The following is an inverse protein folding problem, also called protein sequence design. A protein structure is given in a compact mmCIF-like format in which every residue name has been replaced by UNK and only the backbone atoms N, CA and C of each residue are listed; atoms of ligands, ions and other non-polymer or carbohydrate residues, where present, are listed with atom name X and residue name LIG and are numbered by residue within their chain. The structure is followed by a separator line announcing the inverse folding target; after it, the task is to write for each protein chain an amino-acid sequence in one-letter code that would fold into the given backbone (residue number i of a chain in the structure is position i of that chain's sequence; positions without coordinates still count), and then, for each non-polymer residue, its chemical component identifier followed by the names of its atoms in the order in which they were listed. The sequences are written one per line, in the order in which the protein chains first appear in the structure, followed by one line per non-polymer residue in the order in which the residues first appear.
data_IF_160572714733
#
_entry.id   IF_160572714733
#
_cell.length_a   1.000
_cell.length_b   1.000
_cell.length_c   1.000
_cell.angle_alpha   90.00
_cell.angle_beta   90.00
_cell.angle_gamma   90.00
#
_symmetry.space_group_name_H-M   'P 1'
#
loop_
_entity.id
_entity.type
_entity.pdbx_description
1 polymer ?
#
# COMPACT_ATOMS: atom_id res chain seq x y z
N UNK A 1 -12.21 48.35 -11.43
CA UNK A 1 -12.65 47.23 -10.53
C UNK A 1 -12.66 46.29 -11.58
N UNK A 2 -11.78 45.63 -12.81
CA UNK A 2 -12.28 44.86 -14.13
C UNK A 2 -11.04 43.92 -14.26
N UNK A 3 -9.92 44.91 -13.91
CA UNK A 3 -8.49 44.12 -14.17
C UNK A 3 -8.44 43.53 -12.57
N UNK A 4 -9.21 43.55 -11.62
CA UNK A 4 -9.11 42.97 -10.63
C UNK A 4 -9.49 41.56 -10.76
N UNK A 5 -10.90 41.66 -11.15
CA UNK A 5 -11.64 40.55 -11.35
C UNK A 5 -11.17 39.41 -12.25
N UNK A 6 -10.22 39.88 -13.43
CA UNK A 6 -9.64 38.83 -14.89
C UNK A 6 -8.41 38.44 -14.03
N UNK A 7 -8.05 38.81 -12.82
CA UNK A 7 -6.21 38.42 -12.19
C UNK A 7 -6.96 37.52 -11.03
N UNK A 8 -8.20 37.43 -10.84
CA UNK A 8 -8.93 36.37 -9.79
C UNK A 8 -9.26 35.02 -10.78
N UNK A 9 -9.82 35.03 -11.57
CA UNK A 9 -10.58 34.22 -12.48
C UNK A 9 -9.36 33.21 -12.86
N UNK A 10 -8.24 33.98 -13.60
CA UNK A 10 -7.20 33.34 -13.88
C UNK A 10 -6.16 32.52 -12.37
N UNK A 11 -6.56 33.14 -11.36
CA UNK A 11 -5.84 32.51 -10.38
C UNK A 11 -6.39 31.25 -9.71
N UNK A 12 -8.00 31.29 -10.17
CA UNK A 12 -8.65 30.32 -9.63
C UNK A 12 -9.02 29.03 -10.92
N UNK A 13 -8.50 29.47 -12.09
CA UNK A 13 -8.12 28.50 -13.33
C UNK A 13 -6.74 27.43 -13.21
N UNK A 14 -6.09 28.11 -12.57
CA UNK A 14 -4.51 27.72 -11.96
C UNK A 14 -4.66 26.69 -11.06
N UNK A 15 -5.77 26.91 -10.19
CA UNK A 15 -5.60 25.65 -9.07
C UNK A 15 -6.31 24.56 -9.20
N UNK A 16 -7.41 24.87 -10.54
CA UNK A 16 -8.01 23.47 -10.77
C UNK A 16 -6.74 22.39 -11.63
N UNK A 17 -6.16 23.07 -12.35
CA UNK A 17 -4.88 21.92 -12.82
C UNK A 17 -3.67 21.73 -11.62
N UNK A 18 -4.14 21.82 -10.70
CA UNK A 18 -3.16 21.16 -9.64
C UNK A 18 -4.44 20.38 -8.40
N UNK A 19 -5.63 20.04 -9.17
CA UNK A 19 -6.14 19.08 -7.97
C UNK A 19 -6.08 17.42 -8.52
N UNK A 20 -5.23 16.71 -7.84
CA UNK A 20 -4.20 15.60 -8.05
C UNK A 20 -5.95 15.12 -6.45
N UNK A 21 -6.80 14.78 -7.67
CA UNK A 21 -8.34 14.35 -6.91
C UNK A 21 -7.95 13.20 -6.27
N UNK A 22 -7.68 13.06 -5.25
CA UNK A 22 -7.64 11.51 -4.03
C UNK A 22 -8.90 10.89 -4.29
N UNK A 23 -8.30 9.48 -4.24
CA UNK A 23 -9.30 8.74 -4.70
C UNK A 23 -9.13 7.86 -3.48
N UNK A 24 -10.60 7.25 -2.59
CA UNK A 24 -10.76 6.55 -1.98
C UNK A 24 -10.97 4.97 -2.29
N UNK A 25 -10.26 4.04 -1.91
CA UNK A 25 -9.99 2.73 -2.19
C UNK A 25 -10.53 1.48 -1.37
N UNK A 26 -11.55 0.84 -1.81
CA UNK A 26 -11.86 -0.15 -0.61
C UNK A 26 -10.97 -1.15 -0.65
N UNK A 27 -10.83 -1.60 0.78
CA UNK A 27 -10.39 -3.02 1.08
C UNK A 27 -10.38 -4.13 0.89
N UNK A 28 -11.26 -4.89 0.28
CA UNK A 28 -11.80 -6.23 0.79
C UNK A 28 -12.66 -5.74 1.28
N UNK A 29 -13.73 -4.89 1.08
CA UNK A 29 -15.04 -4.33 2.17
C UNK A 29 -14.64 -4.36 3.10
N UNK A 30 -13.29 -4.30 3.74
CA UNK A 30 -13.06 -4.24 5.58
C UNK A 30 -12.66 -2.46 5.80
N UNK A 31 -11.93 -2.39 4.82
CA UNK A 31 -12.02 -1.10 5.38
C UNK A 31 -11.03 -0.43 3.54
N UNK A 32 -10.95 1.14 3.75
CA UNK A 32 -10.52 1.90 3.17
C UNK A 32 -9.56 2.81 3.63
N UNK A 33 -8.62 2.92 1.93
CA UNK A 33 -7.56 3.80 2.02
C UNK A 33 -7.68 5.02 0.60
N UNK A 34 -7.15 6.07 1.10
CA UNK A 34 -6.96 6.98 -0.17
C UNK A 34 -5.51 7.60 -0.60
N UNK A 35 -5.55 7.46 -2.32
CA UNK A 35 -4.68 7.30 -2.93
C UNK A 35 -4.64 8.95 -3.21
N UNK A 36 -3.03 9.38 -3.52
CA UNK A 36 -2.94 10.74 -4.05
C UNK A 36 -4.38 10.55 -5.39
N UNK A 37 -4.02 9.55 -6.44
CA UNK A 37 -4.12 9.83 -7.55
C UNK A 37 -4.86 8.51 -7.71
N UNK A 38 -5.85 8.40 -9.14
CA UNK A 38 -6.20 7.11 -9.35
C UNK A 38 -5.60 5.73 -9.66
N UNK A 39 -5.23 5.09 -8.46
CA UNK A 39 -4.47 3.78 -8.76
C UNK A 39 -4.88 2.75 -9.29
N UNK A 40 -3.68 2.11 -10.00
CA UNK A 40 -3.81 0.61 -11.05
C UNK A 40 -3.92 -0.38 -9.41
N UNK A 41 -4.79 -1.50 -10.51
CA UNK A 41 -4.99 -2.44 -9.37
C UNK A 41 -5.10 -4.19 -10.30
N UNK A 42 -4.06 -4.41 -9.78
CA UNK A 42 -3.74 -6.00 -10.00
C UNK A 42 -3.88 -7.27 -9.38
N UNK A 43 -4.10 -8.21 -9.77
CA UNK A 43 -3.96 -9.24 -8.79
C UNK A 43 -2.68 -10.47 -9.08
N UNK A 44 -2.00 -10.45 -7.77
CA UNK A 44 -0.65 -10.67 -8.28
C UNK A 44 -0.18 -12.02 -7.07
N UNK A 45 -0.32 -13.46 -7.38
CA UNK A 45 0.25 -14.48 -6.47
C UNK A 45 -1.30 -14.84 -5.41
N UNK A 46 -2.67 -14.15 -6.13
CA UNK A 46 -4.17 -14.41 -5.03
C UNK A 46 -3.78 -13.13 -4.16
N UNK A 47 -3.14 -12.21 -4.25
CA UNK A 47 -3.03 -10.55 -3.63
C UNK A 47 -3.69 -9.72 -4.45
N UNK A 48 -4.52 -8.87 -3.82
CA UNK A 48 -5.21 -8.06 -5.13
C UNK A 48 -4.12 -6.59 -4.43
N UNK A 49 -3.43 -6.37 -5.63
CA UNK A 49 -2.51 -5.06 -5.40
C UNK A 49 -2.81 -4.02 -5.60
N UNK A 50 -2.70 -2.91 -5.30
CA UNK A 50 -3.04 -1.43 -5.80
C UNK A 50 -2.26 -0.42 -5.49
N UNK A 51 -1.56 -0.06 -6.81
CA UNK A 51 -0.77 0.72 -6.26
C UNK A 51 -0.88 2.23 -7.11
N UNK A 52 -0.37 3.04 -6.79
CA UNK A 52 0.27 4.35 -7.18
C UNK A 52 1.79 4.78 -7.35
N UNK A 53 2.32 5.46 -8.89
CA UNK A 53 3.65 5.98 -8.47
C UNK A 53 3.72 7.20 -8.89
N UNK A 54 4.26 8.05 -8.24
CA UNK A 54 4.56 9.76 -8.52
C UNK A 54 6.20 9.47 -8.75
N UNK A 55 6.67 10.88 -8.53
CA UNK A 55 8.13 11.12 -8.91
C UNK A 55 9.15 10.52 -7.62
N UNK A 56 8.56 10.36 -6.70
CA UNK A 56 9.13 10.65 -5.57
C UNK A 56 9.02 9.16 -4.40
N UNK A 57 7.53 8.75 -4.73
CA UNK A 57 7.47 7.92 -4.04
C UNK A 57 6.47 6.86 -5.12
N UNK A 58 6.43 5.35 -3.84
CA UNK A 58 5.27 4.73 -4.53
C UNK A 58 4.54 4.26 -3.24
N UNK A 59 3.10 4.43 -3.62
CA UNK A 59 2.10 4.11 -2.39
C UNK A 59 1.35 2.76 -3.13
N UNK A 60 1.06 1.75 -2.16
CA UNK A 60 0.87 0.51 -2.45
C UNK A 60 -0.19 -0.13 -1.28
N UNK A 61 -1.14 -0.79 -1.55
CA UNK A 61 -1.61 -1.73 -0.61
C UNK A 61 -1.90 -3.13 -1.33
N UNK A 62 -1.97 -3.82 -0.33
CA UNK A 62 -1.79 -5.48 -0.80
C UNK A 62 -3.05 -5.78 0.31
N UNK A 63 -4.20 -6.83 -0.12
CA UNK A 63 -5.17 -7.05 0.33
C UNK A 63 -4.75 -9.01 0.33
N UNK A 64 -4.77 -10.01 1.33
CA UNK A 64 -5.13 -11.16 0.99
C UNK A 64 -5.88 -11.82 2.15
N UNK A 65 -7.11 -12.33 1.18
CA UNK A 65 -7.68 -13.28 2.46
C UNK A 65 -6.59 -14.37 2.59
N UNK A 66 -6.93 -15.32 3.55
CA UNK A 66 -6.24 -16.24 4.22
C UNK A 66 -7.17 -17.23 4.06
N UNK A 67 -6.99 -18.29 3.97
CA UNK A 67 -7.81 -19.22 4.04
C UNK A 67 -7.48 -20.15 5.42
N UNK A 68 -9.05 -20.65 6.13
CA UNK A 68 -9.37 -20.76 7.16
C UNK A 68 -8.48 -22.32 7.13
N UNK A 69 -7.90 -23.11 6.24
CA UNK A 69 -7.06 -24.13 6.42
C UNK A 69 -5.35 -23.51 6.71
N UNK A 70 -5.43 -22.52 6.43
CA UNK A 70 -3.89 -21.56 6.40
C UNK A 70 -3.99 -21.07 7.79
N UNK A 71 -5.19 -20.50 8.03
CA UNK A 71 -5.47 -19.83 9.22
C UNK A 71 -5.54 -21.00 10.50
N UNK A 72 -5.94 -22.27 10.58
CA UNK A 72 -5.35 -23.54 11.89
C UNK A 72 -4.36 -24.18 11.37
N UNK A 73 -2.92 -23.73 10.79
CA UNK A 73 -1.78 -24.10 10.71
C UNK A 73 -0.88 -22.87 10.71
N UNK A 74 -1.45 -22.26 12.19
CA UNK A 74 -0.79 -21.09 12.33
C UNK A 74 -0.06 -20.75 13.67
N UNK A 75 1.48 -21.82 14.30
CA UNK A 75 2.24 -21.66 15.51
C UNK A 75 1.98 -20.70 16.14
N UNK A 76 1.13 -19.13 16.36
CA UNK A 76 1.26 -17.98 16.90
C UNK A 76 0.59 -18.07 17.99
N UNK A 77 0.38 -18.80 18.91
CA UNK A 77 -0.86 -18.92 19.38
C UNK A 77 -1.57 -17.38 19.99
N UNK A 78 -0.54 -15.88 19.42
CA UNK A 78 -1.06 -14.48 19.52
C UNK A 78 -0.74 -13.85 18.47
N UNK A 79 -1.71 -12.50 18.23
CA UNK A 79 -1.79 -11.76 17.00
C UNK A 79 -0.67 -11.22 17.42
N UNK A 80 0.16 -11.03 18.38
CA UNK A 80 1.78 -10.10 18.40
C UNK A 80 2.77 -11.30 17.12
N UNK A 81 2.40 -12.81 17.54
CA UNK A 81 3.33 -13.98 17.12
C UNK A 81 2.88 -13.17 15.39
N UNK A 82 1.71 -13.62 15.16
CA UNK A 82 1.45 -13.34 13.97
C UNK A 82 2.02 -12.31 12.72
N UNK A 83 2.14 -11.37 13.75
CA UNK A 83 2.56 -10.17 13.30
C UNK A 83 4.18 -9.62 12.78
N UNK A 84 4.79 -10.75 13.80
CA UNK A 84 6.13 -11.03 13.88
C UNK A 84 6.54 -11.98 12.93
N UNK A 85 5.76 -13.08 12.85
CA UNK A 85 6.42 -14.14 11.39
C UNK A 85 6.01 -13.32 10.39
N UNK A 86 4.84 -12.35 10.52
CA UNK A 86 4.63 -11.72 8.90
C UNK A 86 5.82 -10.82 8.71
N UNK A 87 6.44 -10.30 9.34
CA UNK A 87 7.25 -9.02 9.42
C UNK A 87 8.69 -10.15 8.78
N UNK A 88 9.41 -10.94 9.52
CA UNK A 88 10.13 -11.43 8.87
C UNK A 88 10.16 -12.09 7.40
N UNK A 89 9.22 -12.80 7.69
CA UNK A 89 8.81 -13.48 6.05
C UNK A 89 9.20 -11.76 4.87
N UNK A 90 8.40 -11.33 5.67
CA UNK A 90 8.23 -9.61 4.56
C UNK A 90 9.46 -9.31 4.57
N UNK A 91 10.35 -9.36 5.27
CA UNK A 91 11.93 -8.52 5.03
C UNK A 91 12.65 -9.62 4.38
N UNK A 92 12.32 -10.88 5.28
CA UNK A 92 13.88 -12.18 4.11
C UNK A 92 13.62 -11.82 2.70
N UNK A 93 12.04 -11.87 2.04
CA UNK A 93 12.04 -11.49 0.86
C UNK A 93 12.27 -10.28 0.41
N UNK A 94 12.60 -9.17 0.96
CA UNK A 94 13.04 -8.23 0.50
C UNK A 94 14.32 -8.00 0.45
N UNK A 95 14.53 -9.09 1.05
CA UNK A 95 16.16 -8.83 2.18
C UNK A 95 16.30 -7.17 2.45
N UNK A 96 15.51 -7.57 3.36
CA UNK A 96 15.14 -6.14 4.20
C UNK A 96 15.65 -5.37 5.72
N UNK A 97 16.51 -4.85 5.85
CA UNK A 97 16.51 -4.78 7.42
C UNK A 97 15.97 -3.30 8.45
N UNK A 98 15.07 -3.57 9.30
CA UNK A 98 14.61 -3.40 9.44
C UNK A 98 14.57 -2.35 10.26
N UNK A 99 14.68 -1.07 10.49
CA UNK A 99 14.71 0.34 11.61
C UNK A 99 14.04 0.06 12.56
N UNK A 100 12.48 0.48 12.36
CA UNK A 100 12.02 0.46 13.67
C UNK A 100 10.38 -0.34 13.21
N UNK A 101 10.33 -0.45 14.77
CA UNK A 101 8.44 -1.42 14.48
C UNK A 101 7.54 -0.93 15.84
N UNK A 102 6.51 -0.52 15.52
CA UNK A 102 5.69 0.16 16.29
C UNK A 102 4.22 0.07 16.27
N UNK A 103 3.97 -0.48 17.46
CA UNK A 103 2.45 -0.69 17.57
C UNK A 103 1.48 0.26 16.99
N UNK A 104 0.10 0.36 16.31
CA UNK A 104 -0.63 0.95 16.34
C UNK A 104 -2.00 0.70 16.40
N UNK A 105 -3.10 1.88 16.70
CA UNK A 105 -4.33 1.15 16.81
C UNK A 105 -5.78 1.77 15.88
N UNK A 106 -6.40 1.46 15.41
CA UNK A 106 -7.43 2.12 14.29
C UNK A 106 -8.80 1.87 15.15
N UNK A 107 -9.39 2.36 16.07
CA UNK A 107 -10.82 1.92 16.48
C UNK A 107 -10.76 0.30 16.90
N UNK A 108 -9.28 0.32 18.09
CA UNK A 108 -9.68 -0.65 19.20
C UNK A 108 -9.21 -1.91 18.29
N UNK A 109 -8.90 -1.68 17.13
CA UNK A 109 -7.84 -2.97 16.40
C UNK A 109 -6.84 -2.77 16.21
N UNK A 110 -5.67 -3.64 16.55
CA UNK A 110 -4.51 -3.59 16.94
C UNK A 110 -3.81 -3.96 15.18
N UNK A 111 -2.51 -3.02 15.33
CA UNK A 111 -1.85 -3.57 13.86
C UNK A 111 -0.37 -3.20 14.18
N UNK A 112 0.79 -3.41 13.29
CA UNK A 112 2.28 -2.80 13.57
C UNK A 112 2.67 -2.40 12.22
N UNK A 113 3.28 -1.16 12.61
CA UNK A 113 4.03 -0.61 11.30
C UNK A 113 5.83 -1.13 11.35
N UNK A 114 5.95 -0.83 10.25
CA UNK A 114 7.85 -1.23 10.39
C UNK A 114 8.28 0.03 9.55
N UNK A 115 9.77 0.13 9.73
CA UNK A 115 10.55 0.81 8.85
C UNK A 115 11.54 0.05 8.34
N UNK A 116 11.91 0.11 7.01
CA UNK A 116 13.11 -0.80 6.87
C UNK A 116 13.80 -0.46 5.60
N UNK A 117 15.72 -0.73 5.17
CA UNK A 117 15.56 -0.57 4.43
C UNK A 117 15.71 -1.52 3.47
N UNK A 118 15.82 -1.57 2.21
CA UNK A 118 16.06 -3.06 1.27
C UNK A 118 16.71 -2.04 0.15
N UNK A 119 17.65 -3.41 -0.08
CA UNK A 119 18.61 -2.76 -1.46
C UNK A 119 19.01 -3.94 -2.35
N UNK A 120 18.12 -4.50 -2.24
CA UNK A 120 17.76 -5.88 -3.04
C UNK A 120 17.44 -5.87 -4.61
N UNK A 121 16.60 -4.87 -4.70
CA UNK A 121 15.76 -4.17 -6.13
C UNK A 121 16.48 -2.97 -6.43
N UNK A 122 17.32 -2.78 -7.19
CA UNK A 122 17.73 -1.42 -7.51
C UNK A 122 16.24 -0.37 -8.05
N UNK A 123 15.51 -1.46 -8.75
CA UNK A 123 14.54 -0.66 -8.98
C UNK A 123 13.65 -0.25 -8.23
N UNK A 124 13.58 -0.44 -7.23
CA UNK A 124 12.91 -0.05 -6.17
C UNK A 124 13.51 0.66 -4.94
N UNK A 125 12.61 1.81 -4.28
CA UNK A 125 13.39 2.89 -3.38
C UNK A 125 13.64 1.82 -2.28
N UNK A 126 14.99 2.82 -1.48
CA UNK A 126 15.36 1.98 -0.56
C UNK A 126 15.12 1.95 0.44
N UNK A 127 14.58 2.93 0.52
CA UNK A 127 13.48 2.68 2.17
C UNK A 127 12.25 2.84 2.23
N UNK A 128 11.68 2.05 3.15
CA UNK A 128 10.25 1.72 2.63
C UNK A 128 9.32 1.26 4.64
N UNK A 129 7.85 2.25 4.23
CA UNK A 129 6.86 1.83 5.45
C UNK A 129 6.24 1.27 5.44
N UNK A 130 5.84 0.23 6.28
CA UNK A 130 4.40 -0.75 5.74
C UNK A 130 3.82 -1.04 7.11
N UNK A 131 2.15 -0.66 7.20
CA UNK A 131 1.30 -1.48 8.04
C UNK A 131 0.69 -2.51 7.93
N UNK A 132 0.58 -2.98 8.98
CA UNK A 132 0.08 -4.75 8.97
C UNK A 132 -1.18 -4.68 9.78
N UNK A 133 -2.60 -5.36 9.12
CA UNK A 133 -3.08 -5.09 9.66
C UNK A 133 -4.39 -6.49 9.74
N UNK A 134 -4.25 -7.32 10.66
CA UNK A 134 -5.39 -8.58 10.17
C UNK A 134 -7.23 -8.46 10.58
N UNK A 135 -7.82 -8.13 9.53
CA UNK A 135 -9.04 -7.74 10.07
C UNK A 135 -9.83 -9.23 9.70
N UNK A 136 -10.82 -9.64 10.19
CA UNK A 136 -10.97 -11.45 10.24
C UNK A 136 -10.16 -12.28 9.81
N UNK A 137 -9.73 -12.61 8.44
CA UNK A 137 -8.92 -13.38 8.12
C UNK A 137 -8.26 -12.62 6.84
N UNK A 138 -8.39 -11.58 6.67
CA UNK A 138 -7.47 -10.30 5.74
C UNK A 138 -6.57 -9.87 6.46
N UNK A 139 -5.88 -10.36 5.45
CA UNK A 139 -4.24 -9.39 5.64
C UNK A 139 -4.01 -8.07 5.14
N UNK A 140 -4.67 -6.83 5.62
CA UNK A 140 -4.29 -5.36 5.19
C UNK A 140 -3.03 -5.09 5.30
N UNK A 141 -2.21 -5.08 4.10
CA UNK A 141 -0.85 -4.30 4.38
C UNK A 141 -0.40 -2.81 3.26
N UNK A 142 -0.30 -2.38 3.89
CA UNK A 142 0.06 -0.83 3.51
C UNK A 142 1.27 -0.47 3.24
N UNK A 143 1.32 0.19 1.90
CA UNK A 143 3.11 0.50 1.75
C UNK A 143 3.19 1.48 1.11
N UNK A 144 4.41 2.21 1.51
CA UNK A 144 4.89 3.30 1.11
C UNK A 144 6.42 3.24 0.93
N UNK A 145 7.07 3.78 -0.58
CA UNK A 145 8.28 3.47 -0.75
C UNK A 145 8.78 4.53 -1.27
N UNK A 146 10.23 5.07 -1.04
CA UNK A 146 10.73 6.19 -1.35
C UNK A 146 12.27 6.31 -0.98
N UNK A 147 13.10 7.15 -1.90
CA UNK A 147 14.60 6.63 -1.45
C UNK A 147 14.58 7.25 0.08
N UNK A 148 16.00 7.18 0.56
CA UNK A 148 16.19 7.13 1.75
C UNK A 148 16.99 8.84 1.51
N UNK A 149 16.76 9.65 0.91
CA UNK A 149 17.37 10.85 0.50
C UNK A 149 15.82 12.01 0.70
N UNK A 150 14.71 10.77 0.24
CA UNK A 150 13.85 11.88 0.12
C UNK A 150 12.86 11.72 1.31
N UNK A 151 13.66 11.05 2.46
CA UNK A 151 12.72 11.00 3.67
C UNK A 151 11.69 12.03 4.24
N UNK A 152 12.38 13.21 4.37
CA UNK A 152 11.92 14.20 5.22
C UNK A 152 10.99 14.81 3.77
N UNK A 153 11.44 14.95 2.55
CA UNK A 153 10.77 15.67 1.54
C UNK A 153 9.29 15.15 1.92
N UNK A 154 9.01 13.79 1.69
CA UNK A 154 7.60 12.52 1.61
C UNK A 154 7.11 12.04 3.08
N UNK A 155 7.55 13.15 3.84
CA UNK A 155 7.19 12.61 5.20
C UNK A 155 5.58 13.41 5.49
N UNK A 156 5.40 14.16 4.80
CA UNK A 156 3.87 14.80 4.63
C UNK A 156 2.85 14.13 4.11
N UNK A 157 3.24 13.17 2.83
CA UNK A 157 2.63 12.81 1.77
C UNK A 157 2.95 10.94 2.90
N UNK A 158 3.29 10.90 2.90
CA UNK A 158 3.56 9.57 3.70
C UNK A 158 2.39 9.16 4.90
N UNK A 159 2.63 10.16 5.37
CA UNK A 159 1.76 10.59 6.67
C UNK A 159 0.25 10.62 6.41
N UNK A 160 0.16 11.48 5.20
CA UNK A 160 -1.55 11.38 4.86
C UNK A 160 -1.91 9.87 4.11
N UNK A 161 -1.26 9.66 3.81
CA UNK A 161 -1.52 8.17 3.12
C UNK A 161 -1.44 7.16 3.70
N UNK A 162 -0.19 6.94 5.00
CA UNK A 162 -0.74 6.01 5.88
C UNK A 162 -1.91 6.04 7.03
N UNK A 163 -2.28 6.92 7.28
CA UNK A 163 -3.32 8.14 8.25
C UNK A 163 -4.18 7.92 7.52
N UNK A 164 -4.64 7.99 6.35
CA UNK A 164 -5.96 7.60 5.53
C UNK A 164 -6.53 6.67 5.87
N UNK A 165 -6.11 5.14 6.13
CA UNK A 165 -6.39 4.31 6.34
C UNK A 165 -7.30 4.01 7.55
N UNK A 166 -8.80 3.63 6.80
CA UNK A 166 -10.36 3.62 7.98
C UNK A 166 -10.47 2.08 7.89
N UNK A 167 -11.31 2.23 9.04
CA UNK A 167 -12.21 0.81 8.80
C UNK A 167 -13.51 1.20 8.37
N UNK A 168 -13.72 0.40 7.63
CA UNK A 168 -15.82 0.35 7.07
C UNK A 168 -16.20 -0.62 7.92
N UNK A 169 -15.65 -1.57 8.05
CA UNK A 169 -16.97 -2.38 8.28
C UNK A 169 -17.17 -2.95 9.63
N UNK A 170 -18.88 -3.30 9.90
CA UNK A 170 -19.30 -3.29 11.11
C UNK A 170 -18.27 -3.66 12.69
N UNK A 171 -17.29 -2.92 12.93
CA UNK A 171 -16.24 -3.06 14.20
C UNK A 171 -16.56 -4.25 15.22
N UNK A 172 -17.67 -4.00 15.53
CA UNK A 172 -18.43 -4.64 16.83
C UNK A 172 -18.31 -6.28 16.32
N UNK A 173 -17.90 -6.71 14.70
CA UNK A 173 -18.11 -7.73 14.69
C UNK A 173 -17.09 -8.13 14.03
N UNK A 174 -16.13 -7.35 13.81
CA UNK A 174 -14.68 -7.98 12.92
C UNK A 174 -13.56 -8.42 14.49
N UNK A 175 -13.14 -10.17 13.85
CA UNK A 175 -11.95 -10.35 14.61
C UNK A 175 -10.84 -10.50 14.42
N UNK A 176 -9.57 -10.19 14.92
CA UNK A 176 -7.97 -10.31 14.72
C UNK A 176 -7.69 -11.68 14.81
N UNK A 177 -8.69 -12.80 14.41
CA UNK A 177 -8.09 -14.38 13.91
C UNK A 177 -7.21 -15.10 14.94
N UNK A 178 -7.21 -14.17 16.19
CA UNK A 178 -6.16 -15.38 17.00
C UNK A 178 -6.54 -15.59 18.62
N UNK A 179 -7.85 -15.35 18.39
CA UNK A 179 -8.95 -15.68 19.99
C UNK A 179 -9.52 -16.99 19.41
N UNK A 180 -8.88 -17.85 18.65
CA UNK A 180 -9.45 -19.51 18.23
C UNK A 180 -8.13 -19.92 18.70
N UNK A 181 -8.32 -21.14 19.39
CA UNK A 181 -6.74 -22.46 19.82
C UNK A 181 -6.62 -22.84 18.48
N UNK A 182 -6.86 -22.77 17.51
CA UNK A 182 -6.06 -23.43 16.24
C UNK A 182 -5.41 -22.46 15.32
N UNK A 183 -4.34 -21.85 15.85
CA UNK A 183 -3.85 -20.29 14.52
C UNK A 183 -2.24 -20.69 14.99
N UNK A 184 -1.34 -21.72 14.06
CA UNK A 184 0.01 -20.72 13.75
C UNK A 184 0.97 -21.63 12.46
N UNK A 185 1.79 -20.92 11.19
CA UNK A 185 2.91 -21.31 10.73
C UNK A 185 2.56 -20.53 9.38
N UNK A 186 2.28 -19.53 9.36
CA UNK A 186 1.84 -18.85 8.22
C UNK A 186 2.14 -17.61 7.88
N UNK A 187 2.48 -16.61 9.00
CA UNK A 187 3.20 -15.09 8.94
C UNK A 187 3.93 -14.70 8.12
N UNK A 188 5.22 -16.10 8.17
CA UNK A 188 6.51 -15.49 7.35
C UNK A 188 5.89 -15.75 5.93
N UNK A 189 5.24 -17.04 5.08
CA UNK A 189 5.30 -16.89 3.91
C UNK A 189 4.42 -15.97 3.11
N UNK A 190 3.19 -15.99 4.32
CA UNK A 190 2.36 -14.68 4.03
C UNK A 190 3.43 -13.28 3.28
N UNK A 191 3.70 -12.96 4.53
CA UNK A 191 5.02 -12.20 4.96
C UNK A 191 5.74 -12.39 3.03
N UNK A 192 6.03 -13.10 2.88
CA UNK A 192 7.24 -13.44 1.48
C UNK A 192 6.56 -13.34 0.34
N UNK A 193 5.11 -13.61 0.53
CA UNK A 193 4.42 -13.68 -0.78
C UNK A 193 3.53 -12.05 -0.70
N UNK A 194 3.38 -11.43 -0.16
CA UNK A 194 3.22 -9.88 -0.13
C UNK A 194 4.41 -9.04 -0.61
N UNK A 195 5.52 -9.64 -0.03
CA UNK A 195 6.71 -8.98 -0.44
C UNK A 195 7.13 -9.02 -1.92
N UNK A 196 6.66 -10.36 -2.31
CA UNK A 196 7.07 -10.59 -3.93
C UNK A 196 5.57 -9.80 -4.97
N UNK A 197 4.81 -10.02 -4.05
CA UNK A 197 3.46 -9.45 -5.48
C UNK A 197 3.63 -7.90 -5.08
N UNK A 198 4.46 -7.05 -4.18
CA UNK A 198 5.02 -5.61 -4.75
C UNK A 198 5.80 -5.55 -5.40
N UNK A 199 6.74 -6.69 -4.97
CA UNK A 199 8.17 -6.61 -6.09
C UNK A 199 7.56 -6.94 -7.75
N UNK A 200 6.27 -7.76 -7.91
CA UNK A 200 6.35 -8.22 -9.01
C UNK A 200 5.22 -7.17 -9.57
N UNK A 201 4.39 -7.08 -8.63
CA UNK A 201 3.28 -6.14 -9.13
C UNK A 201 4.18 -4.63 -9.88
N UNK A 202 4.56 -4.11 -9.18
CA UNK A 202 5.32 -3.31 -9.63
C UNK A 202 6.46 -3.15 -10.81
N UNK A 203 7.01 -4.38 -10.94
CA UNK A 203 7.41 -4.35 -12.24
C UNK A 203 6.40 -3.93 -13.27
N UNK A 204 5.39 -4.58 -13.26
CA UNK A 204 4.60 -4.81 -14.36
C UNK A 204 3.42 -3.40 -14.14
N UNK A 205 2.97 -3.18 -12.99
CA UNK A 205 2.91 -1.80 -13.14
C UNK A 205 3.50 -0.66 -14.06
N UNK A 206 4.84 -0.44 -13.97
CA UNK A 206 6.06 0.38 -14.90
C UNK A 206 5.87 -0.25 -16.08
N UNK A 207 5.80 -1.22 -16.61
CA UNK A 207 5.88 -2.19 -18.24
C UNK A 207 4.26 -1.54 -18.45
N UNK A 208 3.32 -1.49 -17.95
CA UNK A 208 2.16 -0.48 -18.25
C UNK A 208 1.75 0.62 -18.46
N UNK A 209 2.56 1.22 -17.78
CA UNK A 209 2.68 2.81 -18.17
C UNK A 209 3.47 3.01 -19.35
N UNK A 210 4.59 2.37 -19.20
CA UNK A 210 5.35 2.54 -20.86
C UNK A 210 4.67 2.35 -22.03
N UNK A 211 3.66 1.14 -22.24
CA UNK A 211 3.09 0.45 -22.88
C UNK A 211 1.81 1.94 -23.23
N UNK A 212 1.38 2.21 -22.20
CA UNK A 212 -0.08 2.98 -22.01
C UNK A 212 0.88 4.76 -22.96
N UNK A 213 2.06 4.55 -22.59
CA UNK A 213 2.07 6.00 -23.00
C UNK A 213 2.72 5.99 -24.58
N UNK A 214 2.84 5.00 -25.16
CA UNK A 214 3.83 4.28 -26.28
C UNK A 214 2.61 4.55 -27.12
N UNK A 215 1.29 3.63 -26.85
CA UNK A 215 0.06 3.39 -27.38
C UNK A 215 -0.72 4.64 -27.68
N UNK A 216 -0.63 5.68 -26.60
CA UNK A 216 -0.97 7.24 -26.38
C UNK A 216 -0.21 7.71 -27.64
N UNK A 217 1.17 7.77 -28.24
CA UNK A 217 1.95 8.27 -28.92
C UNK A 217 1.60 7.97 -30.49
N UNK A 218 1.67 6.37 -30.60
CA UNK A 218 1.09 5.90 -31.65
C UNK A 218 -0.04 6.83 -32.41
N UNK A 219 -1.03 6.38 -31.70
CA UNK A 219 -2.24 7.24 -31.64
C UNK A 219 -2.53 8.65 -32.02
N UNK A 220 -1.54 9.57 -31.59
CA UNK A 220 -1.65 10.77 -31.60
C UNK A 220 -0.94 11.13 -33.09
N UNK A 221 0.30 10.21 -33.75
CA UNK A 221 0.44 10.10 -34.92
C UNK A 221 0.02 9.80 -35.88
N UNK A 222 -1.06 8.76 -35.68
CA UNK A 222 -1.90 8.60 -36.96
C UNK A 222 -3.40 9.22 -36.82
N UNK A 223 -3.12 10.17 -36.03
CA UNK A 223 -4.60 11.36 -36.27
C UNK A 223 -4.15 12.42 -36.37
N UNK A 224 -2.79 12.33 -36.93
CA UNK A 224 -1.85 13.85 -37.75
C UNK A 224 -1.70 13.16 -39.25
N UNK A 225 -1.96 12.12 -39.69
CA UNK A 225 -2.00 11.77 -41.10
C UNK A 225 -3.06 11.86 -41.66
#
# INVERSE_FOLDING_TARGET
MKKNFCTILLLFSVLQLFAQNPQKQNLAGLATITFPQKPITSDTLGHILTQFIDSVAIYSTITRELDADMLLQVNGNTLPEFYDSTINGFLDAAQGKLISKNPFEIDGLKGIEIEFVASSNPNLPDLRFARFILLDNTLITVNFMTLSENKLATQTARTQFLNSLTITADKTSLTQGVDHPAAYAIGSIIGKLAAWAIILGVIAGVILLIRRITTKKKRTNKAEF
#
